data_IF_688756173874
#
_entry.id   IF_688756173874
#
_cell.length_a   1.000
_cell.length_b   1.000
_cell.length_c   1.000
_cell.angle_alpha   90.00
_cell.angle_beta   90.00
_cell.angle_gamma   90.00
#
_symmetry.space_group_name_H-M   'P 1'
#
loop_
_entity.id
_entity.type
_entity.pdbx_description
1 polymer ?
#
# COMPACT_ATOMS: atom_id res chain seq x y z
N UNK A 1 13.34 21.06 26.88
CA UNK A 1 12.60 22.54 26.39
C UNK A 1 11.51 22.57 27.89
N UNK A 2 11.40 23.23 28.35
CA UNK A 2 10.39 23.99 29.25
C UNK A 2 9.07 24.91 28.88
N UNK A 3 7.96 24.41 29.13
CA UNK A 3 7.15 24.70 28.89
C UNK A 3 6.33 26.12 29.71
N UNK A 4 6.19 27.46 29.44
CA UNK A 4 5.73 28.32 29.96
C UNK A 4 3.99 27.98 31.14
N UNK A 5 4.22 28.26 32.00
CA UNK A 5 3.06 27.52 33.02
C UNK A 5 1.69 28.80 32.60
N UNK A 6 0.87 28.18 31.75
CA UNK A 6 -0.50 28.94 32.03
C UNK A 6 -1.19 28.79 33.03
N UNK A 7 -1.04 29.07 34.19
CA UNK A 7 -2.31 29.58 35.10
C UNK A 7 -2.36 30.22 35.95
N UNK A 8 -2.14 31.66 34.91
CA UNK A 8 -2.53 32.67 35.66
C UNK A 8 -3.14 33.75 35.00
N UNK A 9 -4.59 32.69 34.73
CA UNK A 9 -5.57 34.02 33.87
C UNK A 9 -6.97 33.71 35.00
N UNK A 10 -7.36 32.75 35.13
CA UNK A 10 -8.68 32.53 35.92
C UNK A 10 -8.66 33.28 37.44
N UNK A 11 -7.67 34.21 37.95
CA UNK A 11 -7.71 34.43 39.41
C UNK A 11 -8.18 35.83 39.73
N UNK A 12 -9.18 36.51 38.59
CA UNK A 12 -9.28 37.76 38.37
C UNK A 12 -10.49 38.26 38.47
N UNK A 13 -11.58 37.20 38.29
CA UNK A 13 -12.92 37.21 37.50
C UNK A 13 -14.25 36.96 38.85
N UNK A 14 -13.74 36.92 40.18
CA UNK A 14 -14.90 36.77 40.93
C UNK A 14 -14.16 37.88 42.20
N UNK A 15 -14.68 38.87 41.42
CA UNK A 15 -14.70 39.83 43.05
C UNK A 15 -16.53 41.09 42.01
N UNK A 16 -17.53 40.92 42.58
CA UNK A 16 -18.18 42.19 42.99
C UNK A 16 -19.44 42.22 41.49
N UNK A 17 -20.58 41.87 41.34
CA UNK A 17 -21.71 42.05 41.52
C UNK A 17 -21.99 42.92 40.15
N UNK A 18 -22.43 42.13 39.41
CA UNK A 18 -23.89 42.46 37.89
C UNK A 18 -22.42 42.47 36.79
N UNK A 19 -22.61 41.11 36.43
CA UNK A 19 -22.65 40.35 35.17
C UNK A 19 -23.40 40.13 34.23
N UNK A 20 -23.69 40.93 33.47
CA UNK A 20 -24.39 40.39 32.40
C UNK A 20 -24.24 39.40 31.50
N UNK A 21 -25.39 38.57 31.08
CA UNK A 21 -25.02 37.32 30.94
C UNK A 21 -24.19 37.06 29.36
N UNK A 22 -24.07 38.62 28.56
CA UNK A 22 -23.37 38.87 27.28
C UNK A 22 -21.97 37.94 27.45
N UNK A 23 -21.46 38.80 28.87
CA UNK A 23 -20.01 38.70 28.97
C UNK A 23 -19.41 37.48 29.22
N UNK A 24 -20.23 36.62 29.76
CA UNK A 24 -19.76 34.93 30.29
C UNK A 24 -19.77 34.09 28.59
N UNK A 25 -21.41 34.40 27.40
CA UNK A 25 -21.06 33.66 26.42
C UNK A 25 -19.86 34.28 25.94
N UNK A 26 -19.85 35.25 25.68
CA UNK A 26 -18.68 35.77 24.97
C UNK A 26 -17.38 35.43 25.35
N UNK A 27 -16.64 34.78 26.24
CA UNK A 27 -15.89 34.32 26.98
C UNK A 27 -15.58 32.77 26.63
N UNK A 28 -16.64 32.22 26.91
CA UNK A 28 -16.69 30.79 26.42
C UNK A 28 -16.74 30.11 25.10
N UNK A 29 -16.91 31.45 24.04
CA UNK A 29 -16.68 31.30 22.77
C UNK A 29 -15.67 31.02 22.68
N UNK A 30 -14.71 32.05 22.45
CA UNK A 30 -13.84 31.91 22.50
C UNK A 30 -12.40 31.06 22.87
N UNK A 31 -12.40 30.71 23.88
CA UNK A 31 -11.69 29.07 24.28
C UNK A 31 -12.32 28.16 23.75
N UNK A 32 -13.96 28.07 23.37
CA UNK A 32 -14.38 27.18 22.03
C UNK A 32 -13.23 26.90 20.61
N UNK A 33 -12.69 28.39 20.16
CA UNK A 33 -12.55 28.47 19.25
C UNK A 33 -11.20 28.37 19.18
N UNK A 34 -10.26 28.62 20.26
CA UNK A 34 -8.51 28.78 20.32
C UNK A 34 -8.33 27.20 20.54
N UNK A 35 -9.12 26.50 21.56
CA UNK A 35 -9.22 24.78 21.48
C UNK A 35 -9.26 23.94 20.21
N UNK A 36 -9.95 24.71 19.12
CA UNK A 36 -10.03 23.72 18.45
C UNK A 36 -8.87 23.38 16.60
N UNK A 37 -7.70 24.57 17.24
CA UNK A 37 -6.54 24.14 16.01
C UNK A 37 -5.38 23.41 16.54
N UNK A 38 -5.78 23.16 17.77
CA UNK A 38 -4.60 22.14 18.40
C UNK A 38 -5.17 20.87 17.95
N UNK A 39 -6.37 20.54 17.39
CA UNK A 39 -6.54 18.67 17.47
C UNK A 39 -5.90 18.62 15.67
N UNK A 40 -6.20 19.70 15.43
CA UNK A 40 -5.93 19.46 13.78
C UNK A 40 -4.75 18.95 13.35
N UNK A 41 -3.92 18.78 13.94
CA UNK A 41 -2.12 18.70 13.69
C UNK A 41 -1.31 17.46 13.80
N UNK A 42 -2.25 16.29 14.36
CA UNK A 42 -1.84 15.29 14.53
C UNK A 42 -2.79 13.84 14.18
N UNK A 43 -3.19 13.88 13.20
CA UNK A 43 -4.15 12.81 12.65
C UNK A 43 -2.64 12.18 11.85
N UNK A 44 -2.12 10.93 12.79
CA UNK A 44 -0.86 10.50 12.35
C UNK A 44 -1.06 9.64 12.21
N UNK A 45 -1.54 9.20 10.82
CA UNK A 45 -1.66 8.51 9.75
C UNK A 45 -1.53 7.01 10.78
N UNK A 46 -2.52 6.15 10.92
CA UNK A 46 -2.38 4.82 11.69
C UNK A 46 -1.30 3.66 11.03
N UNK A 47 -0.92 4.11 9.61
CA UNK A 47 0.15 3.42 9.09
C UNK A 47 1.87 3.51 9.25
N UNK A 48 2.07 5.11 9.69
CA UNK A 48 3.13 5.67 10.32
C UNK A 48 3.24 6.04 9.07
N UNK A 49 5.02 6.20 8.72
CA UNK A 49 5.84 6.85 7.47
C UNK A 49 5.64 5.61 6.60
N UNK A 50 5.57 6.00 4.99
CA UNK A 50 5.37 5.46 3.86
C UNK A 50 7.14 5.32 3.89
N UNK A 51 7.91 4.62 2.86
CA UNK A 51 9.39 4.29 2.80
C UNK A 51 9.33 4.04 1.20
N UNK A 52 10.43 4.61 0.60
CA UNK A 52 10.53 3.77 -1.22
C UNK A 52 11.41 3.87 -1.19
N UNK A 53 12.02 2.82 -1.54
CA UNK A 53 13.64 1.96 -2.19
C UNK A 53 14.04 2.31 -3.61
N UNK A 54 15.39 2.98 -3.53
CA UNK A 54 16.29 2.60 -4.63
C UNK A 54 17.16 2.09 -4.84
N UNK A 55 17.02 1.45 -6.42
CA UNK A 55 17.70 0.48 -6.80
C UNK A 55 18.69 0.78 -7.82
N UNK A 56 19.98 -0.20 -7.55
CA UNK A 56 21.06 -0.46 -8.44
C UNK A 56 21.25 -1.91 -9.24
N UNK A 57 21.28 -1.75 -10.07
CA UNK A 57 21.97 -3.12 -10.56
C UNK A 57 22.99 -3.79 -9.83
N UNK A 58 23.80 -4.87 -10.15
CA UNK A 58 24.97 -5.21 -8.97
C UNK A 58 25.74 -5.92 -10.38
N UNK A 59 24.57 -7.10 -11.00
CA UNK A 59 24.93 -8.36 -11.51
C UNK A 59 23.69 -8.46 -12.56
N UNK A 60 24.05 -8.64 -13.75
CA UNK A 60 25.67 -9.37 -14.56
C UNK A 60 26.29 -8.11 -14.72
N UNK A 61 25.98 -7.07 -14.62
CA UNK A 61 26.96 -5.59 -14.76
C UNK A 61 25.91 -4.46 -13.86
N UNK A 62 27.36 -3.61 -13.66
CA UNK A 62 26.56 -2.73 -12.45
C UNK A 62 25.50 -1.61 -13.52
N UNK A 63 25.01 -1.13 -12.85
CA UNK A 63 24.14 -0.34 -13.58
C UNK A 63 22.98 0.24 -12.45
N UNK A 64 23.25 2.07 -12.87
CA UNK A 64 21.90 2.48 -11.96
C UNK A 64 20.74 3.08 -12.80
N UNK A 65 20.91 2.71 -13.98
CA UNK A 65 19.55 2.98 -15.08
C UNK A 65 18.96 1.83 -15.26
N UNK A 66 18.82 0.78 -14.66
CA UNK A 66 18.45 -0.19 -14.54
C UNK A 66 18.11 -0.85 -15.68
N UNK A 67 19.03 -1.25 -16.76
CA UNK A 67 18.68 -1.64 -17.77
C UNK A 67 20.74 -2.42 -18.25
N UNK A 68 19.58 -3.33 -19.22
CA UNK A 68 20.75 -4.02 -19.64
C UNK A 68 20.64 -4.66 -20.68
N UNK A 69 21.80 -4.85 -21.46
CA UNK A 69 22.17 -5.10 -22.92
C UNK A 69 23.04 -5.86 -23.37
N UNK A 70 22.85 -7.01 -23.73
CA UNK A 70 23.90 -7.56 -24.66
C UNK A 70 23.57 -7.67 -26.18
N UNK A 71 24.00 -8.92 -26.79
CA UNK A 71 23.50 -8.94 -28.25
C UNK A 71 22.83 -9.60 -28.95
N UNK A 72 21.89 -9.91 -28.04
CA UNK A 72 20.51 -10.64 -27.47
C UNK A 72 19.26 -9.81 -27.50
N UNK A 73 20.02 -9.14 -26.48
CA UNK A 73 18.45 -8.72 -26.13
C UNK A 73 18.87 -7.21 -25.04
N UNK A 74 17.88 -6.39 -24.76
CA UNK A 74 17.53 -5.07 -23.58
C UNK A 74 16.48 -5.35 -23.27
N UNK A 75 16.80 -5.42 -21.67
CA UNK A 75 15.78 -5.60 -20.65
C UNK A 75 15.93 -4.39 -19.65
N UNK A 76 14.90 -3.65 -19.58
CA UNK A 76 14.80 -2.60 -18.66
C UNK A 76 13.97 -2.74 -17.42
N UNK A 77 13.98 -2.76 -16.47
CA UNK A 77 13.40 -2.82 -15.16
C UNK A 77 13.33 -1.49 -14.63
N UNK A 78 11.95 -2.22 -13.59
CA UNK A 78 11.76 -0.94 -12.76
C UNK A 78 10.72 -1.75 -11.78
N UNK A 79 11.11 -0.68 -10.30
CA UNK A 79 10.50 -1.28 -9.17
C UNK A 79 9.54 -0.61 -8.96
N UNK A 80 8.49 -1.79 -8.20
CA UNK A 80 7.24 -1.35 -7.39
C UNK A 80 7.64 -1.86 -5.64
N UNK A 81 6.71 -1.41 -4.73
CA UNK A 81 6.55 -1.78 -3.86
C UNK A 81 6.44 -3.47 -3.72
N UNK A 82 5.24 -3.83 -4.27
CA UNK A 82 5.19 -5.38 -4.38
C UNK A 82 5.96 -6.02 -5.68
N UNK A 83 5.71 -5.45 -6.45
CA UNK A 83 6.18 -6.15 -7.74
C UNK A 83 7.67 -5.05 -8.58
N UNK A 84 8.32 -6.28 -9.54
CA UNK A 84 9.29 -5.61 -10.81
C UNK A 84 8.30 -5.58 -11.87
N UNK A 85 8.32 -4.48 -12.52
CA UNK A 85 7.95 -4.52 -13.97
C UNK A 85 8.89 -4.45 -14.89
N UNK A 86 9.04 -5.07 -16.02
CA UNK A 86 9.85 -5.77 -16.90
C UNK A 86 9.78 -5.85 -18.50
N UNK A 87 10.36 -4.75 -19.11
CA UNK A 87 10.27 -4.42 -20.12
C UNK A 87 11.33 -5.27 -21.18
N UNK A 88 11.28 -6.49 -22.13
CA UNK A 88 12.20 -7.10 -22.84
C UNK A 88 12.32 -6.58 -24.60
N UNK A 89 13.44 -6.18 -24.94
CA UNK A 89 13.40 -6.10 -26.31
C UNK A 89 14.30 -7.30 -27.03
N UNK A 90 13.75 -8.04 -27.65
CA UNK A 90 14.54 -8.95 -28.48
C UNK A 90 15.48 -8.29 -29.53
N UNK A 91 16.47 -8.20 -29.36
CA UNK A 91 17.40 -7.82 -30.29
C UNK A 91 18.02 -9.05 -31.24
N UNK A 92 18.04 -10.17 -31.08
CA UNK A 92 18.46 -11.40 -31.66
C UNK A 92 17.65 -11.61 -33.36
N UNK A 93 18.28 -12.49 -34.06
CA UNK A 93 17.51 -12.86 -35.12
C UNK A 93 16.54 -13.90 -34.89
N UNK A 94 16.50 -14.39 -34.14
CA UNK A 94 15.28 -15.71 -33.45
C UNK A 94 14.54 -15.14 -32.73
N UNK A 95 13.59 -16.16 -32.39
CA UNK A 95 12.52 -15.95 -31.68
C UNK A 95 13.02 -15.99 -30.14
N UNK A 96 12.10 -14.92 -29.15
CA UNK A 96 12.33 -15.20 -28.07
C UNK A 96 11.69 -15.72 -26.98
N UNK A 97 11.44 -16.89 -26.10
CA UNK A 97 10.57 -16.88 -25.17
C UNK A 97 11.13 -16.87 -23.69
N UNK A 98 10.04 -16.39 -23.17
CA UNK A 98 10.66 -16.20 -21.66
C UNK A 98 9.90 -17.40 -20.80
N UNK A 99 10.90 -18.46 -20.35
CA UNK A 99 10.23 -19.91 -19.27
C UNK A 99 10.00 -19.39 -18.04
N UNK A 100 8.62 -19.06 -17.83
CA UNK A 100 8.34 -18.60 -16.49
C UNK A 100 8.34 -19.77 -15.62
N UNK A 101 8.01 -20.85 -15.96
CA UNK A 101 8.12 -21.89 -14.95
C UNK A 101 9.16 -22.09 -14.09
N UNK A 102 10.60 -21.55 -15.15
CA UNK A 102 11.58 -21.45 -13.95
C UNK A 102 11.97 -20.17 -13.56
N UNK A 103 11.70 -19.27 -13.57
CA UNK A 103 11.73 -17.73 -13.10
C UNK A 103 11.62 -17.67 -12.38
N UNK A 104 12.32 -16.62 -10.98
CA UNK A 104 12.06 -16.66 -9.64
C UNK A 104 12.73 -15.73 -9.03
N UNK A 105 12.44 -14.96 -8.40
CA UNK A 105 13.02 -13.83 -7.56
C UNK A 105 13.02 -14.49 -6.27
N UNK A 106 14.35 -14.05 -5.87
CA UNK A 106 15.08 -14.06 -4.71
C UNK A 106 15.33 -12.85 -3.73
N UNK A 107 15.05 -12.81 -2.40
CA UNK A 107 14.89 -11.70 -1.19
C UNK A 107 15.33 -12.58 -0.01
N UNK A 108 16.91 -12.11 0.21
CA UNK A 108 17.62 -12.29 0.97
C UNK A 108 18.15 -13.63 0.72
N UNK A 109 18.39 -14.35 -0.34
CA UNK A 109 18.86 -15.55 -0.37
C UNK A 109 17.11 -16.51 -0.51
N UNK A 110 16.10 -16.16 -0.44
CA UNK A 110 14.67 -16.85 -0.60
C UNK A 110 14.43 -17.02 -1.83
N UNK A 111 14.40 -17.75 -2.26
CA UNK A 111 13.85 -17.76 -4.01
C UNK A 111 12.00 -17.89 -3.85
N UNK A 112 11.80 -17.70 -4.71
CA UNK A 112 10.12 -17.74 -5.04
C UNK A 112 10.04 -17.85 -6.38
N UNK A 113 8.82 -18.84 -6.92
CA UNK A 113 8.56 -18.54 -8.05
C UNK A 113 7.41 -17.34 -8.07
N UNK A 114 7.80 -16.55 -9.43
CA UNK A 114 7.16 -15.81 -10.04
C UNK A 114 5.45 -15.64 -10.53
N UNK A 115 4.26 -14.66 -10.31
CA UNK A 115 3.45 -14.21 -10.93
C UNK A 115 3.95 -13.92 -11.90
N UNK A 116 3.35 -13.93 -13.39
CA UNK A 116 3.02 -12.75 -14.92
C UNK A 116 1.41 -11.76 -14.60
N UNK A 117 1.62 -11.11 -15.58
CA UNK A 117 0.41 -10.66 -16.04
C UNK A 117 -0.73 -11.03 -16.44
N UNK A 118 0.09 -12.42 -16.88
CA UNK A 118 -0.85 -13.65 -17.78
C UNK A 118 -1.78 -14.18 -16.44
N UNK A 119 -1.41 -14.61 -15.34
CA UNK A 119 -1.59 -14.87 -13.83
C UNK A 119 -1.81 -14.02 -13.10
N UNK A 120 -1.72 -12.98 -12.97
CA UNK A 120 -1.59 -12.36 -11.47
C UNK A 120 -2.58 -12.61 -10.29
N UNK A 121 -3.86 -12.19 -10.78
CA UNK A 121 -5.34 -12.57 -9.95
C UNK A 121 -5.24 -14.19 -10.41
N UNK A 122 -4.56 -15.03 -10.28
CA UNK A 122 -5.18 -16.45 -10.47
C UNK A 122 -5.00 -17.49 -9.58
N UNK A 123 -5.87 -18.05 -9.56
CA UNK A 123 -5.66 -19.37 -7.76
C UNK A 123 -4.90 -20.21 -8.69
N UNK A 124 -4.12 -20.65 -9.63
CA UNK A 124 -3.75 -21.51 -10.45
C UNK A 124 -2.00 -20.71 -10.41
N UNK A 125 -1.06 -21.52 -10.18
CA UNK A 125 0.33 -21.16 -10.57
C UNK A 125 0.64 -21.16 -12.37
N UNK A 126 0.04 -21.79 -13.13
CA UNK A 126 -0.25 -22.16 -14.38
C UNK A 126 -0.08 -20.80 -15.43
N UNK A 127 1.58 -20.83 -15.29
CA UNK A 127 1.69 -19.71 -16.82
C UNK A 127 0.79 -19.87 -17.61
N UNK A 128 -0.48 -18.90 -17.50
CA UNK A 128 -1.53 -19.42 -19.32
C UNK A 128 -0.95 -19.19 -20.70
N UNK A 129 0.57 -18.81 -20.65
CA UNK A 129 0.76 -18.57 -22.25
C UNK A 129 2.07 -18.14 -22.34
N UNK A 130 3.34 -18.58 -22.55
CA UNK A 130 4.38 -18.01 -22.92
C UNK A 130 4.33 -17.41 -24.27
N UNK A 131 4.28 -15.81 -24.37
CA UNK A 131 4.28 -14.91 -25.27
C UNK A 131 5.70 -15.15 -26.44
N UNK A 132 5.78 -15.60 -27.47
CA UNK A 132 6.81 -15.47 -28.74
C UNK A 132 7.02 -14.03 -28.84
N UNK A 133 7.88 -13.37 -28.63
CA UNK A 133 8.90 -12.56 -28.99
C UNK A 133 9.87 -12.23 -29.91
N UNK A 134 9.16 -11.75 -31.46
CA UNK A 134 10.08 -12.35 -32.53
C UNK A 134 10.90 -11.00 -32.81
N UNK A 135 12.01 -11.47 -33.35
CA UNK A 135 13.38 -10.36 -34.18
C UNK A 135 12.21 -8.78 -33.66
N UNK A 136 13.21 -7.94 -32.96
CA UNK A 136 12.98 -6.47 -32.82
C UNK A 136 11.53 -6.13 -32.31
N UNK A 137 10.84 -7.41 -31.53
CA UNK A 137 9.89 -7.45 -30.47
C UNK A 137 10.00 -7.20 -29.44
N UNK A 138 9.26 -6.33 -28.75
CA UNK A 138 8.99 -5.99 -27.34
C UNK A 138 7.59 -6.33 -27.07
N UNK A 139 8.30 -7.19 -25.23
CA UNK A 139 7.33 -7.91 -24.20
C UNK A 139 6.94 -7.05 -22.96
N UNK A 140 6.39 -6.56 -22.39
CA UNK A 140 5.82 -6.07 -20.94
C UNK A 140 5.34 -7.16 -20.18
N UNK A 141 6.14 -7.30 -19.29
CA UNK A 141 5.32 -7.97 -17.70
C UNK A 141 5.54 -7.58 -16.88
N UNK A 142 5.19 -8.27 -15.22
CA UNK A 142 5.71 -8.18 -13.66
C UNK A 142 5.92 -8.89 -13.77
N UNK A 143 6.93 -9.07 -12.49
CA UNK A 143 7.32 -10.28 -11.64
C UNK A 143 7.02 -9.94 -9.93
N UNK A 144 5.95 -10.38 -9.41
CA UNK A 144 5.77 -10.75 -8.29
C UNK A 144 6.09 -11.54 -7.22
N UNK A 145 6.19 -11.68 -6.42
CA UNK A 145 6.63 -13.75 -5.65
C UNK A 145 5.21 -14.29 -5.91
N UNK A 146 5.18 -15.72 -5.89
CA UNK A 146 3.97 -16.63 -5.70
C UNK A 146 3.23 -16.12 -4.84
N UNK A 147 3.76 -16.12 -3.71
CA UNK A 147 3.25 -15.80 -1.85
C UNK A 147 2.50 -14.50 -1.56
N UNK A 148 3.31 -13.78 -2.76
CA UNK A 148 3.03 -12.29 -2.29
C UNK A 148 1.46 -11.87 -2.84
N UNK A 149 0.72 -12.55 -3.44
CA UNK A 149 -0.85 -12.34 -3.68
C UNK A 149 -1.19 -13.09 -3.51
N UNK A 150 -2.39 -13.66 -2.69
CA UNK A 150 -2.90 -13.69 -1.51
C UNK A 150 -4.55 -12.98 -1.64
N UNK A 151 -5.70 -14.46 -1.32
CA UNK A 151 -7.13 -13.86 -1.35
C UNK A 151 -6.97 -13.19 0.37
N UNK A 152 -7.34 -12.62 0.60
CA UNK A 152 -7.82 -12.07 2.43
C UNK A 152 -9.49 -11.59 2.37
N UNK A 153 -10.44 -12.26 2.75
CA UNK A 153 -11.69 -12.54 2.65
C UNK A 153 -12.31 -12.51 1.42
N UNK A 154 -12.46 -11.34 0.49
CA UNK A 154 -13.92 -11.83 -0.82
C UNK A 154 -12.27 -10.42 -1.80
N UNK A 155 -11.54 -9.75 -1.42
CA UNK A 155 -10.30 -9.29 -1.97
C UNK A 155 -8.95 -9.98 -2.62
N UNK A 156 -7.97 -9.81 -3.50
CA UNK A 156 -7.07 -10.03 -3.43
C UNK A 156 -6.10 -8.92 -2.89
N UNK A 157 -4.70 -9.58 -2.09
CA UNK A 157 -3.86 -8.67 -1.86
C UNK A 157 -2.49 -8.93 -1.87
N UNK A 158 -1.91 -7.93 -1.86
CA UNK A 158 -0.20 -8.09 -2.02
C UNK A 158 0.24 -7.13 -1.36
N UNK A 159 1.28 -8.17 -1.08
CA UNK A 159 2.39 -8.11 -0.17
C UNK A 159 3.96 -7.65 -1.31
N UNK A 160 4.33 -6.40 0.06
CA UNK A 160 5.54 -5.50 -0.70
C UNK A 160 6.60 -6.71 -0.91
N UNK A 161 7.42 -6.57 -1.34
CA UNK A 161 8.56 -7.34 -1.78
C UNK A 161 9.44 -6.65 -0.58
N UNK A 162 10.03 -5.53 -0.12
CA UNK A 162 10.15 -4.87 1.27
C UNK A 162 9.48 -4.18 2.14
N UNK A 163 8.95 -4.45 3.53
CA UNK A 163 8.39 -3.42 4.40
C UNK A 163 8.31 -2.30 3.63
N UNK A 164 7.13 -1.38 3.31
CA UNK A 164 7.28 -0.21 3.03
C UNK A 164 7.15 0.79 4.09
N UNK A 165 6.31 0.22 5.42
CA UNK A 165 5.47 1.10 6.42
C UNK A 165 6.16 1.02 7.43
N UNK A 166 6.10 1.71 8.37
CA UNK A 166 6.56 1.72 9.90
C UNK A 166 5.64 1.55 10.97
N UNK A 167 4.24 1.87 10.40
CA UNK A 167 2.97 1.65 11.50
C UNK A 167 3.33 2.64 12.89
N UNK A 168 4.43 3.56 12.96
CA UNK A 168 4.36 4.26 14.13
C UNK A 168 5.65 3.60 15.30
N UNK A 169 5.87 2.48 14.47
CA UNK A 169 6.86 1.70 15.34
C UNK A 169 8.32 1.88 15.17
N UNK A 170 9.14 2.47 16.04
CA UNK A 170 10.79 2.77 15.77
C UNK A 170 11.38 1.36 15.55
N UNK A 171 11.12 0.19 16.32
CA UNK A 171 11.78 -0.69 15.39
C UNK A 171 11.46 -1.28 13.97
N UNK A 172 10.51 -0.73 13.64
CA UNK A 172 9.84 -1.56 12.12
C UNK A 172 10.66 -0.34 11.30
N UNK A 173 10.61 0.90 11.50
CA UNK A 173 11.36 1.83 11.27
C UNK A 173 12.91 1.58 10.94
N UNK A 174 13.56 1.12 12.10
CA UNK A 174 14.68 0.90 12.23
C UNK A 174 15.39 -0.49 11.18
N UNK A 175 14.26 -1.57 11.13
CA UNK A 175 14.78 -2.59 10.41
C UNK A 175 14.44 -2.04 8.91
N UNK A 176 13.16 -1.42 8.48
CA UNK A 176 13.21 -0.67 7.16
C UNK A 176 14.12 0.06 6.31
N UNK A 177 15.28 0.86 7.45
CA UNK A 177 16.36 0.97 7.06
C UNK A 177 17.14 0.75 6.93
N UNK A 178 17.48 -0.25 7.86
CA UNK A 178 18.76 -1.49 7.98
C UNK A 178 18.77 -2.51 6.57
N UNK A 179 17.55 -2.27 5.82
CA UNK A 179 17.50 -2.83 4.34
C UNK A 179 18.40 -2.51 3.37
N UNK A 180 19.28 -1.68 3.44
CA UNK A 180 20.23 -0.62 2.57
C UNK A 180 21.20 -1.89 2.40
N UNK A 181 21.58 -2.12 1.09
CA UNK A 181 22.48 -2.99 0.44
C UNK A 181 22.15 -4.16 0.61
N UNK A 182 20.98 -4.74 0.94
CA UNK A 182 20.01 -5.91 1.10
C UNK A 182 20.34 -6.49 -0.69
N UNK A 183 20.31 -7.40 -0.51
CA UNK A 183 20.16 -8.16 -2.68
C UNK A 183 18.52 -8.28 -2.71
N UNK A 184 17.97 -8.21 -3.97
CA UNK A 184 17.21 -8.61 -4.69
C UNK A 184 17.54 -9.26 -5.46
N UNK A 185 17.56 -10.52 -6.10
CA UNK A 185 17.87 -11.57 -7.12
C UNK A 185 16.02 -11.23 -8.25
N UNK A 186 16.52 -12.10 -9.18
CA UNK A 186 15.98 -12.25 -10.85
C UNK A 186 16.18 -13.13 -11.25
N UNK A 187 16.11 -14.35 -11.80
CA UNK A 187 16.63 -15.67 -12.52
C UNK A 187 15.50 -15.93 -14.03
N UNK A 188 15.60 -15.77 -14.66
CA UNK A 188 15.28 -15.61 -15.86
C UNK A 188 15.60 -17.06 -17.24
N UNK A 189 15.29 -17.52 -16.80
CA UNK A 189 15.33 -19.09 -17.98
C UNK A 189 14.36 -18.45 -19.68
N UNK A 190 15.27 -18.44 -20.23
CA UNK A 190 14.90 -17.69 -22.16
C UNK A 190 15.24 -19.20 -22.41
N UNK A 191 14.44 -18.75 -23.73
CA UNK A 191 14.47 -19.90 -25.11
C UNK A 191 15.08 -18.82 -26.56
N UNK A 192 16.30 -18.71 -27.12
CA UNK A 192 16.44 -17.93 -28.20
C UNK A 192 16.25 -18.71 -29.43
N UNK A 193 15.56 -19.44 -30.39
CA UNK A 193 15.48 -20.62 -31.84
C UNK A 193 15.24 -21.68 -30.38
N UNK A 194 16.43 -22.71 -30.78
CA UNK A 194 16.71 -23.97 -29.41
C UNK A 194 17.72 -23.90 -28.55
N UNK A 195 18.08 -22.38 -28.37
CA UNK A 195 18.99 -21.92 -27.55
C UNK A 195 18.28 -21.98 -26.22
N UNK A 196 18.76 -22.78 -24.98
CA UNK A 196 18.43 -21.46 -24.09
C UNK A 196 19.14 -20.92 -22.97
N UNK A 197 19.29 -20.03 -22.05
CA UNK A 197 20.20 -19.27 -21.53
C UNK A 197 19.30 -18.57 -20.64
N UNK A 198 20.24 -18.86 -19.11
CA UNK A 198 19.33 -18.15 -17.80
C UNK A 198 20.10 -17.21 -17.77
N UNK A 199 19.38 -15.96 -17.46
CA UNK A 199 20.01 -14.93 -16.93
C UNK A 199 19.94 -14.74 -15.41
N UNK A 200 20.50 -14.05 -14.92
CA UNK A 200 20.75 -13.60 -13.32
C UNK A 200 21.04 -12.29 -13.13
N UNK A 201 20.39 -11.60 -12.12
CA UNK A 201 20.43 -10.09 -11.81
C UNK A 201 20.35 -10.06 -10.50
N UNK A 202 21.24 -9.04 -10.26
CA UNK A 202 21.44 -8.62 -8.70
C UNK A 202 20.86 -7.48 -8.52
N UNK A 203 20.20 -7.13 -7.79
CA UNK A 203 20.04 -5.64 -7.92
C UNK A 203 20.30 -5.49 -6.27
N UNK A 204 20.98 -3.74 -5.19
CA UNK A 204 20.85 -4.26 -4.38
C UNK A 204 20.02 -2.96 -4.11
N UNK A 205 19.99 -2.64 -3.04
CA UNK A 205 18.94 -1.71 -2.21
C UNK A 205 20.04 -0.41 -2.24
N UNK A 206 20.03 0.87 -2.64
CA UNK A 206 21.08 1.73 -2.82
C UNK A 206 20.35 2.85 -1.24
N UNK A 207 19.32 2.96 -1.37
CA UNK A 207 19.17 3.79 -0.09
C UNK A 207 17.46 3.42 -0.26
N UNK A 208 16.81 4.23 1.12
CA UNK A 208 15.64 4.14 1.94
C UNK A 208 15.29 5.55 2.00
N UNK A 209 14.12 6.06 1.51
CA UNK A 209 13.65 7.59 2.24
C UNK A 209 12.17 7.33 2.42
N UNK A 210 11.54 7.89 3.26
CA UNK A 210 10.51 8.51 4.03
C UNK A 210 9.73 9.24 2.74
N UNK A 211 8.74 8.91 2.18
CA UNK A 211 7.96 9.77 1.35
C UNK A 211 6.76 10.19 2.37
N UNK A 212 5.86 11.53 1.68
CA UNK A 212 4.56 11.25 1.85
C UNK A 212 3.57 9.96 1.39
N UNK A 213 2.41 10.34 2.07
CA UNK A 213 1.12 9.41 1.52
C UNK A 213 0.58 9.96 -0.04
N UNK A 214 0.50 11.32 0.24
CA UNK A 214 0.30 12.51 -1.45
C UNK A 214 1.30 11.80 -2.45
N UNK A 215 2.65 11.60 -2.51
CA UNK A 215 3.42 10.69 -3.11
C UNK A 215 3.60 9.30 -3.28
N UNK A 216 2.55 8.66 -2.47
CA UNK A 216 2.11 7.20 -3.28
C UNK A 216 1.29 7.73 -4.27
N UNK A 217 1.34 6.48 -5.42
CA UNK A 217 0.86 6.46 -6.80
C UNK A 217 0.89 5.05 -6.79
N UNK A 218 -0.16 4.41 -6.82
CA UNK A 218 -0.45 3.35 -7.34
C UNK A 218 0.07 3.21 -8.89
N UNK A 219 1.03 2.03 -8.80
CA UNK A 219 1.49 1.94 -10.89
C UNK A 219 0.17 1.81 -11.81
N UNK A 220 0.56 2.71 -12.66
CA UNK A 220 -0.51 2.67 -13.42
C UNK A 220 -0.37 1.11 -14.67
N UNK A 221 0.65 0.83 -14.68
CA UNK A 221 0.85 -0.54 -15.41
C UNK A 221 0.58 -1.78 -15.09
N UNK A 222 0.41 -2.05 -13.47
CA UNK A 222 0.22 -2.79 -12.89
C UNK A 222 -1.22 -3.26 -12.49
N UNK A 223 -1.61 -4.35 -13.17
CA UNK A 223 -2.70 -5.02 -13.25
C UNK A 223 -4.04 -4.87 -12.43
N UNK A 224 -5.30 -4.13 -11.93
CA UNK A 224 -6.44 -4.06 -10.96
C UNK A 224 -7.00 -5.22 -10.85
N UNK A 225 -6.73 -5.17 -9.70
CA UNK A 225 -7.38 -6.76 -8.86
C UNK A 225 -9.12 -6.98 -9.47
N UNK A 226 -9.15 -8.08 -9.80
CA UNK A 226 -10.52 -8.46 -9.96
C UNK A 226 -11.68 -7.80 -9.22
N UNK A 227 -12.47 -6.85 -9.36
CA UNK A 227 -13.36 -6.77 -8.80
C UNK A 227 -14.43 -7.23 -8.03
N UNK A 228 -14.21 -7.09 -6.62
CA UNK A 228 -15.58 -8.18 -5.74
C UNK A 228 -16.84 -8.12 -6.24
N UNK A 229 -16.87 -9.37 -6.43
CA UNK A 229 -18.45 -9.25 -7.02
C UNK A 229 -19.18 -8.46 -5.94
N UNK A 230 -20.00 -7.72 -6.71
CA UNK A 230 -21.30 -7.04 -5.65
C UNK A 230 -22.12 -7.90 -5.29
N UNK A 231 -21.62 -8.26 -3.98
CA UNK A 231 -23.10 -9.19 -3.16
C UNK A 231 -24.09 -8.23 -3.11
N UNK A 232 -25.15 -7.62 -3.75
CA UNK A 232 -26.19 -7.11 -3.67
C UNK A 232 -26.56 -8.04 -2.46
N UNK A 233 -27.17 -7.04 -1.48
CA UNK A 233 -27.61 -7.39 0.06
C UNK A 233 -28.91 -8.84 -0.54
N UNK A 234 -29.29 -9.45 -0.41
CA UNK A 234 -30.28 -10.52 -0.73
C UNK A 234 -31.46 -9.69 -0.05
N UNK A 235 -32.65 -9.98 -0.94
CA UNK A 235 -34.17 -9.72 -0.54
C UNK A 235 -34.35 -9.48 1.28
N UNK A 236 -34.20 -10.61 1.53
CA UNK A 236 -33.95 -11.25 3.15
C UNK A 236 -33.30 -9.91 4.16
N UNK A 237 -31.79 -9.79 3.64
CA UNK A 237 -31.06 -8.87 4.29
C UNK A 237 -31.30 -7.44 4.70
N UNK A 238 -32.10 -7.07 3.18
CA UNK A 238 -32.41 -5.67 2.67
C UNK A 238 -33.88 -5.43 4.26
N UNK A 239 -34.79 -6.69 4.25
CA UNK A 239 -35.54 -6.26 5.01
C UNK A 239 -35.47 -6.88 6.43
N UNK A 240 -34.29 -7.20 6.83
CA UNK A 240 -33.72 -7.58 8.12
C UNK A 240 -33.69 -6.44 9.07
N UNK A 241 -32.55 -5.75 8.01
CA UNK A 241 -31.89 -3.93 8.08
C UNK A 241 -32.68 -3.03 7.98
N UNK A 242 -34.09 -2.73 7.25
CA UNK A 242 -35.35 -2.45 7.43
C UNK A 242 -36.42 -2.56 8.39
N UNK A 243 -35.98 -3.83 9.15
CA UNK A 243 -37.14 -4.15 10.62
C UNK A 243 -36.18 -3.36 11.60
N UNK A 244 -34.65 -3.50 11.20
CA UNK A 244 -33.81 -3.41 12.58
C UNK A 244 -33.81 -1.27 12.91
N UNK A 245 -33.47 -0.77 11.58
CA UNK A 245 -33.36 0.35 11.56
C UNK A 245 -34.80 1.14 12.18
N UNK A 246 -36.28 0.26 11.45
CA UNK A 246 -37.42 0.70 11.80
C UNK A 246 -37.70 0.50 13.25
N UNK A 247 -37.29 -0.41 13.96
CA UNK A 247 -37.19 -0.93 15.43
C UNK A 247 -36.54 0.26 15.96
N UNK A 248 -35.21 0.71 15.97
CA UNK A 248 -34.32 1.51 16.31
C UNK A 248 -35.18 3.08 16.73
N UNK A 249 -35.80 3.22 15.36
CA UNK A 249 -36.35 4.56 15.48
C UNK A 249 -37.72 5.08 15.68
N UNK A 250 -38.33 4.01 15.87
CA UNK A 250 -39.61 3.32 16.84
C UNK A 250 -39.28 3.41 18.14
N UNK A 251 -37.96 2.80 18.74
CA UNK A 251 -37.66 2.94 20.43
C UNK A 251 -37.43 4.37 20.90
N UNK A 252 -36.72 4.93 19.92
CA UNK A 252 -35.80 6.11 20.03
C UNK A 252 -37.33 7.25 20.66
N UNK A 253 -38.16 7.34 19.48
CA UNK A 253 -39.48 7.96 19.64
C UNK A 253 -40.06 7.44 20.50
N UNK A 254 -40.23 6.46 21.03
CA UNK A 254 -40.81 6.14 22.33
C UNK A 254 -40.38 6.73 23.48
N UNK A 255 -38.66 6.52 23.64
CA UNK A 255 -38.24 7.03 24.46
C UNK A 255 -37.84 8.42 25.13
N UNK A 256 -38.32 9.45 23.85
CA UNK A 256 -38.20 10.94 23.75
C UNK A 256 -40.06 11.30 23.66
N UNK A 257 -40.89 10.22 23.62
CA UNK A 257 -42.22 10.85 24.03
C UNK A 257 -42.87 10.38 25.38
N UNK A 258 -42.41 9.33 25.72
CA UNK A 258 -43.00 8.66 27.34
C UNK A 258 -42.63 9.92 27.94
N UNK A 259 -43.85 10.15 28.64
CA UNK A 259 -43.93 11.27 29.96
C UNK A 259 -43.15 10.37 30.70
N UNK A 260 -41.95 11.43 31.41
CA UNK A 260 -41.42 10.71 32.60
C UNK A 260 -42.82 11.23 34.01
N UNK A 261 -43.36 9.58 34.59
CA UNK A 261 -44.19 10.63 35.98
C UNK A 261 -43.16 10.64 36.74
N UNK A 262 -43.30 11.47 37.32
CA UNK A 262 -42.56 11.91 38.39
C UNK A 262 -42.99 11.04 39.80
N UNK A 263 -41.81 10.54 40.47
CA UNK A 263 -41.58 9.80 40.78
C UNK A 263 -42.59 10.11 42.47
N UNK A 264 -43.40 9.49 42.76
CA UNK A 264 -44.58 9.47 43.82
C UNK A 264 -43.83 8.91 45.37
N UNK A 265 -43.67 9.95 45.80
CA UNK A 265 -43.29 9.70 47.61
C UNK A 265 -44.15 9.31 48.51
#
# INVERSE_FOLDING_TARGET
MKYPKFTKCIRRFFGSGGQSLDAVLACSLAVALLGGCSAATRLQSTYGNKYRYSYSMVAPARSDSLLFRDERLIIQFRFDDAAVGLQIQNISPFDLRVLWAGASLGIGGLYSGVRTLGNFYDTTLAARHVPLIPPLGVSRDVLIPVNNVYVEGDRWREMDLFPTMDFNSPSRRDSILALVSTNLDIVLPMEFGSEEKTYRFTFAVDSVRSISWSEDRFPEWFPRGPGTPRINPSTNDQLTAAILVAGFLGFSAYMLTAKKNPPTE
#
